data_IF_876906700644
#
_entry.id   IF_876906700644
#
_cell.length_a   1.000
_cell.length_b   1.000
_cell.length_c   1.000
_cell.angle_alpha   90.00
_cell.angle_beta   90.00
_cell.angle_gamma   90.00
#
_symmetry.space_group_name_H-M   'P 1'
#
loop_
_entity.id
_entity.type
_entity.pdbx_description
1 polymer ?
#
# COMPACT_ATOMS: atom_id res chain seq x y z
N UNK A 1 -5.68 -8.56 -23.59
CA UNK A 1 -5.23 -9.41 -22.60
C UNK A 1 -6.08 -8.20 -21.55
N UNK A 2 -6.85 -8.26 -20.50
CA UNK A 2 -7.68 -7.60 -19.86
C UNK A 2 -7.02 -6.93 -18.38
N UNK A 3 -7.39 -5.29 -17.92
CA UNK A 3 -6.84 -4.68 -16.96
C UNK A 3 -6.82 -6.32 -15.67
N UNK A 4 -8.08 -7.04 -15.43
CA UNK A 4 -8.15 -7.75 -14.97
C UNK A 4 -7.00 -9.16 -14.95
N UNK A 5 -6.48 -9.34 -15.92
CA UNK A 5 -5.51 -10.21 -15.93
C UNK A 5 -4.25 -10.22 -15.63
N UNK A 6 -4.19 -8.71 -15.71
CA UNK A 6 -2.51 -8.98 -14.93
C UNK A 6 -2.42 -8.68 -13.37
N UNK A 7 -1.74 -9.60 -13.09
CA UNK A 7 -1.47 -9.63 -11.77
C UNK A 7 -0.30 -9.28 -11.21
N UNK A 8 -0.86 -8.14 -10.52
CA UNK A 8 0.24 -7.03 -9.96
C UNK A 8 0.55 -7.09 -8.27
N UNK A 9 1.43 -7.01 -7.85
CA UNK A 9 1.76 -7.31 -6.50
C UNK A 9 2.61 -5.33 -5.98
N UNK A 10 2.03 -4.85 -5.37
CA UNK A 10 2.35 -3.32 -5.01
C UNK A 10 2.88 -3.02 -4.06
N UNK A 11 4.23 -2.09 -3.87
CA UNK A 11 4.75 -2.59 -2.51
C UNK A 11 4.77 -0.68 -2.56
N UNK A 12 4.25 -0.35 -1.41
CA UNK A 12 4.64 1.05 -0.90
C UNK A 12 4.19 1.22 0.63
N UNK A 13 4.68 2.52 1.13
CA UNK A 13 4.50 2.87 2.38
C UNK A 13 4.20 3.90 3.22
N UNK A 14 4.83 5.02 1.87
CA UNK A 14 3.79 6.50 2.51
C UNK A 14 3.31 6.63 2.34
N UNK A 15 2.28 7.53 3.13
CA UNK A 15 0.94 8.44 2.79
C UNK A 15 0.60 8.68 1.12
N UNK A 16 1.93 8.89 0.41
CA UNK A 16 1.52 8.86 -0.99
C UNK A 16 1.05 8.08 -1.63
N UNK A 17 1.57 6.80 -1.37
CA UNK A 17 1.40 5.26 -1.91
C UNK A 17 -0.08 5.39 -1.92
N UNK A 18 -0.87 5.18 -1.00
CA UNK A 18 -2.50 5.23 -0.91
C UNK A 18 -3.17 5.69 -2.18
N UNK A 19 -3.06 6.86 -2.48
CA UNK A 19 -3.85 6.91 -3.62
C UNK A 19 -3.39 5.76 -4.91
N UNK A 20 -2.17 6.20 -5.80
CA UNK A 20 -2.02 5.09 -6.40
C UNK A 20 -2.20 3.62 -6.70
N UNK A 21 -2.26 3.01 -5.10
CA UNK A 21 -2.65 1.83 -4.99
C UNK A 21 -4.51 1.68 -5.00
N UNK A 22 -5.00 2.78 -4.42
CA UNK A 22 -7.09 3.01 -4.41
C UNK A 22 -6.76 3.27 -6.07
N UNK A 23 -6.30 3.84 -6.87
CA UNK A 23 -6.32 3.91 -8.06
C UNK A 23 -6.32 2.49 -9.18
N UNK A 24 -5.37 1.69 -8.92
CA UNK A 24 -4.79 0.74 -9.69
C UNK A 24 -6.49 -0.51 -9.04
N UNK A 25 -7.21 -0.44 -7.95
CA UNK A 25 -8.02 -1.23 -7.48
C UNK A 25 -9.71 -0.82 -8.06
N UNK A 26 -9.85 0.66 -7.62
CA UNK A 26 -10.75 1.07 -8.43
C UNK A 26 -10.41 1.25 -10.10
N UNK A 27 -9.64 1.03 -10.92
CA UNK A 27 -9.19 0.86 -11.94
C UNK A 27 -9.82 -0.70 -12.69
N UNK A 28 -9.85 -1.41 -12.07
CA UNK A 28 -9.93 -2.69 -11.86
C UNK A 28 -8.89 -3.32 -12.40
N UNK A 29 -7.98 -3.20 -11.44
CA UNK A 29 -6.47 -4.15 -12.09
C UNK A 29 -6.52 -5.18 -10.99
N UNK A 30 -5.90 -6.32 -11.41
CA UNK A 30 -5.63 -7.32 -10.55
C UNK A 30 -4.59 -7.24 -9.40
N UNK A 31 -4.78 -6.43 -8.25
CA UNK A 31 -3.67 -6.40 -7.43
C UNK A 31 -3.99 -7.74 -6.60
N UNK A 32 -2.66 -8.46 -6.38
CA UNK A 32 -2.74 -9.48 -5.61
C UNK A 32 -1.88 -9.83 -4.38
N UNK A 33 -1.49 -8.50 -4.31
CA UNK A 33 -1.25 -8.66 -2.90
C UNK A 33 -0.42 -7.38 -2.80
N UNK A 34 0.01 -6.66 -1.02
CA UNK A 34 0.82 -5.53 -1.04
C UNK A 34 2.02 -5.95 -0.70
N UNK A 35 2.89 -5.09 -0.06
CA UNK A 35 4.13 -5.25 0.25
C UNK A 35 4.08 -4.09 1.55
N UNK A 36 4.39 -3.67 2.43
CA UNK A 36 4.63 -2.71 3.17
C UNK A 36 5.75 -2.62 4.74
N UNK A 37 5.82 -1.49 4.95
CA UNK A 37 7.24 -1.79 6.07
C UNK A 37 6.11 -1.85 7.08
N UNK A 38 6.57 -3.11 8.28
CA UNK A 38 6.02 -3.38 9.39
C UNK A 38 5.60 -2.01 10.50
N UNK A 39 4.16 -2.16 10.66
CA UNK A 39 4.14 -1.08 11.62
C UNK A 39 5.34 -0.69 12.76
N UNK A 40 5.26 0.48 13.21
CA UNK A 40 6.96 1.02 13.46
C UNK A 40 6.78 2.51 14.51
N UNK A 41 7.16 2.66 15.65
CA UNK A 41 6.81 3.33 16.48
C UNK A 41 7.33 4.75 16.14
N UNK A 42 6.39 5.90 16.12
CA UNK A 42 7.28 7.50 15.32
C UNK A 42 6.61 8.36 16.25
N UNK A 43 7.46 9.51 16.07
CA UNK A 43 7.55 10.25 17.05
C UNK A 43 8.53 10.51 17.74
N UNK A 44 9.51 12.10 18.22
CA UNK A 44 10.18 12.38 19.21
C UNK A 44 11.05 11.02 20.28
N UNK A 45 10.00 10.26 20.69
CA UNK A 45 9.90 9.60 22.10
C UNK A 45 9.51 7.88 20.96
N UNK A 46 9.46 7.83 20.48
CA UNK A 46 8.71 6.47 19.62
C UNK A 46 8.10 5.72 20.42
N UNK A 47 7.40 6.24 21.21
CA UNK A 47 5.96 5.85 21.81
C UNK A 47 4.48 5.45 21.59
N UNK A 48 4.43 6.34 20.04
CA UNK A 48 3.18 5.90 19.44
C UNK A 48 3.48 4.76 18.38
N UNK A 49 3.15 3.29 18.02
CA UNK A 49 3.08 2.43 17.76
C UNK A 49 1.72 3.35 16.25
N UNK A 50 2.76 3.38 14.93
CA UNK A 50 1.52 3.83 14.20
C UNK A 50 1.73 2.56 12.88
N UNK A 51 0.44 2.46 12.38
CA UNK A 51 0.17 1.85 11.37
C UNK A 51 0.72 2.02 9.64
N UNK A 52 1.02 0.81 9.27
CA UNK A 52 1.03 1.22 7.64
C UNK A 52 0.06 1.84 7.05
N UNK A 53 0.62 3.30 6.05
CA UNK A 53 -1.04 3.20 5.77
C UNK A 53 -1.67 2.65 4.22
N UNK A 54 -0.97 2.08 3.84
CA UNK A 54 -1.19 0.57 3.04
C UNK A 54 -1.46 -0.93 3.22
#
# INVERSE_FOLDING_TARGET
MEKKDLRIVYMGTPEFAVESLKRLVEGGYQVVGVITMPDKPMGRHGSVLQPSPV
#
